data_IF_328878698658
#
_entry.id   IF_328878698658
#
_cell.length_a   1.000
_cell.length_b   1.000
_cell.length_c   1.000
_cell.angle_alpha   90.00
_cell.angle_beta   90.00
_cell.angle_gamma   90.00
#
_symmetry.space_group_name_H-M   'P 1'
#
loop_
_entity.id
_entity.type
_entity.pdbx_description
1 polymer ?
#
# COMPACT_ATOMS: atom_id res chain seq x y z
N UNK A 1 -3.09 7.25 -4.83
CA UNK A 1 -2.36 7.93 -6.74
C UNK A 1 -3.49 7.56 -7.64
N UNK A 2 -3.58 8.96 -8.84
CA UNK A 2 -4.59 8.81 -9.51
C UNK A 2 -4.84 8.49 -10.77
N UNK A 3 -5.48 7.89 -11.33
CA UNK A 3 -6.03 7.59 -12.46
C UNK A 3 -4.64 7.85 -13.81
N UNK A 4 -4.63 9.06 -13.68
CA UNK A 4 -3.91 9.85 -14.66
C UNK A 4 -2.69 9.96 -13.95
N UNK A 5 -1.92 9.57 -12.68
CA UNK A 5 -0.61 9.38 -13.01
C UNK A 5 -0.11 7.90 -13.04
N UNK A 6 -1.06 7.19 -12.54
CA UNK A 6 -1.12 5.65 -13.12
C UNK A 6 -0.63 5.53 -14.88
N UNK A 7 -1.86 6.02 -15.35
CA UNK A 7 -1.52 6.06 -17.13
C UNK A 7 -0.43 6.66 -17.82
N UNK A 8 -0.06 7.48 -16.95
CA UNK A 8 0.90 8.41 -17.39
C UNK A 8 2.29 7.98 -17.16
N UNK A 9 2.70 7.23 -16.37
CA UNK A 9 3.18 6.45 -15.64
C UNK A 9 3.63 5.12 -16.40
N UNK A 10 2.55 4.26 -17.25
CA UNK A 10 2.24 3.05 -17.37
C UNK A 10 2.69 3.57 -19.21
N UNK A 11 2.59 4.86 -19.74
CA UNK A 11 2.78 5.31 -21.29
C UNK A 11 4.21 5.42 -20.72
N UNK A 12 5.22 5.71 -20.39
CA UNK A 12 6.96 5.65 -20.21
C UNK A 12 6.57 7.23 -19.67
N UNK A 13 5.47 8.16 -19.57
CA UNK A 13 5.49 9.50 -19.05
C UNK A 13 5.98 9.76 -17.99
N UNK A 14 7.05 9.56 -17.72
CA UNK A 14 7.72 9.88 -16.22
C UNK A 14 7.34 11.37 -16.12
N UNK A 15 7.68 12.01 -16.47
CA UNK A 15 7.78 13.80 -16.20
C UNK A 15 6.23 14.40 -15.92
N UNK A 16 5.63 13.71 -16.46
CA UNK A 16 4.36 14.27 -16.53
C UNK A 16 3.12 13.49 -15.02
N UNK A 17 4.08 12.37 -14.90
CA UNK A 17 3.65 11.40 -13.71
C UNK A 17 4.25 12.25 -12.44
N UNK A 18 5.26 12.80 -12.41
CA UNK A 18 6.19 13.19 -11.05
C UNK A 18 5.13 15.23 -10.84
N UNK A 19 4.69 15.40 -12.09
CA UNK A 19 4.02 16.59 -12.09
C UNK A 19 2.69 16.52 -11.21
N UNK A 20 2.20 15.09 -12.03
CA UNK A 20 0.60 15.60 -11.54
C UNK A 20 0.74 15.10 -9.78
N UNK A 21 1.52 14.48 -9.56
CA UNK A 21 1.76 13.78 -7.72
C UNK A 21 2.48 14.37 -7.34
N UNK A 22 3.36 15.66 -7.92
CA UNK A 22 4.36 16.61 -7.11
C UNK A 22 5.28 15.90 -6.25
N UNK A 23 6.05 15.16 -6.97
CA UNK A 23 6.86 14.30 -6.61
C UNK A 23 8.18 13.70 -7.04
N UNK A 24 9.09 13.12 -7.08
CA UNK A 24 9.92 12.65 -7.96
C UNK A 24 10.07 11.45 -7.22
N UNK A 25 10.16 10.33 -9.00
CA UNK A 25 9.86 8.92 -9.11
C UNK A 25 11.33 8.71 -8.80
N UNK A 26 11.81 7.39 -7.89
CA UNK A 26 13.01 6.40 -8.18
C UNK A 26 13.51 6.46 -8.90
N UNK A 27 14.61 6.34 -10.03
CA UNK A 27 15.11 5.51 -11.26
C UNK A 27 14.88 4.27 -11.49
N UNK A 28 14.60 3.74 -12.39
CA UNK A 28 14.08 2.63 -12.70
C UNK A 28 12.64 1.93 -12.33
N UNK A 29 12.22 2.94 -11.50
CA UNK A 29 10.77 2.73 -10.58
C UNK A 29 9.84 3.34 -11.84
N UNK A 30 8.38 2.19 -12.91
CA UNK A 30 8.11 1.11 -11.84
C UNK A 30 8.70 -0.23 -12.82
N UNK A 31 9.16 -1.03 -11.87
CA UNK A 31 9.84 -2.56 -12.55
C UNK A 31 8.04 -3.08 -13.25
N UNK A 32 8.41 -4.29 -13.91
CA UNK A 32 7.15 -5.19 -14.35
C UNK A 32 6.92 -5.60 -13.47
N UNK A 33 6.94 -5.83 -11.86
CA UNK A 33 6.12 -6.23 -10.71
C UNK A 33 4.98 -5.12 -10.31
N UNK A 34 5.76 -4.04 -10.42
CA UNK A 34 4.98 -2.43 -10.38
C UNK A 34 4.30 -2.28 -11.29
N UNK A 35 4.58 -2.48 -12.56
CA UNK A 35 3.23 -2.40 -13.70
C UNK A 35 2.24 -3.46 -13.73
N UNK A 36 2.46 -4.23 -13.20
CA UNK A 36 1.20 -5.47 -12.84
C UNK A 36 -0.11 -5.02 -11.88
N UNK A 37 0.49 -4.79 -10.62
CA UNK A 37 0.24 -4.31 -9.30
C UNK A 37 -0.83 -2.41 -10.01
N UNK A 38 0.00 -1.46 -10.58
CA UNK A 38 -0.56 -0.26 -10.96
C UNK A 38 -1.58 -0.62 -12.02
N UNK A 39 -1.71 -1.69 -12.73
CA UNK A 39 -2.64 -1.94 -13.97
C UNK A 39 -3.76 -2.78 -12.93
N UNK A 40 -3.81 -3.34 -12.17
CA UNK A 40 -4.41 -3.73 -11.17
C UNK A 40 -5.68 -2.66 -10.33
N UNK A 41 -4.71 -2.04 -10.11
CA UNK A 41 -5.14 -0.42 -9.41
C UNK A 41 -6.12 0.43 -10.27
N UNK A 42 -5.40 0.55 -11.62
CA UNK A 42 -5.99 1.16 -12.35
C UNK A 42 -7.82 0.79 -13.21
N UNK A 43 -7.56 -0.84 -12.80
CA UNK A 43 -8.87 -1.28 -13.61
C UNK A 43 -9.78 -1.36 -12.68
N UNK A 44 -9.52 -1.55 -10.93
CA UNK A 44 -10.32 -0.93 -10.05
C UNK A 44 -10.68 0.00 -9.90
N UNK A 45 -10.21 1.05 -9.78
CA UNK A 45 -10.67 2.66 -9.96
C UNK A 45 -11.62 2.89 -11.03
N UNK A 46 -11.35 2.22 -12.34
CA UNK A 46 -12.36 2.15 -13.65
C UNK A 46 -13.77 1.37 -13.74
N UNK A 47 -13.41 0.51 -12.34
CA UNK A 47 -15.09 -0.59 -12.26
C UNK A 47 -15.71 0.41 -10.95
N UNK A 48 -15.27 0.46 -10.40
CA UNK A 48 -15.75 2.04 -9.48
C UNK A 48 -14.69 2.88 -8.43
N UNK A 49 -15.50 4.38 -9.09
CA UNK A 49 -14.32 5.57 -8.72
C UNK A 49 -14.51 5.45 -7.12
N UNK A 50 -15.73 4.95 -6.28
CA UNK A 50 -15.46 5.32 -5.02
C UNK A 50 -14.63 4.43 -3.77
N UNK A 51 -13.47 3.61 -5.21
CA UNK A 51 -12.55 2.71 -4.17
C UNK A 51 -11.15 3.66 -4.33
N UNK A 52 -10.92 4.61 -4.80
CA UNK A 52 -9.69 4.93 -5.27
C UNK A 52 -9.32 5.50 -3.99
N UNK A 53 -9.89 6.01 -3.23
CA UNK A 53 -9.11 6.91 -1.88
C UNK A 53 -8.85 5.27 -1.19
N UNK A 54 -8.88 4.12 -1.05
CA UNK A 54 -8.28 2.84 -0.61
C UNK A 54 -7.52 2.55 -0.84
N UNK A 55 -7.29 2.61 -2.50
CA UNK A 55 -6.27 2.14 -2.92
C UNK A 55 -5.01 2.61 -2.89
N UNK A 56 -3.88 2.55 -3.90
CA UNK A 56 -2.13 2.49 -3.51
C UNK A 56 -2.43 4.34 -3.24
N UNK A 57 -1.37 4.71 -2.01
CA UNK A 57 -1.21 5.83 -2.16
C UNK A 57 0.69 5.89 -2.22
N UNK A 58 1.46 6.93 -2.46
CA UNK A 58 2.77 6.76 -2.70
C UNK A 58 3.25 7.34 -1.51
N UNK A 59 4.51 6.69 -0.73
CA UNK A 59 4.37 7.29 0.55
C UNK A 59 6.27 8.27 0.20
N UNK A 60 5.73 9.43 0.38
CA UNK A 60 7.12 10.68 0.03
C UNK A 60 7.36 11.35 0.85
N UNK A 61 9.05 11.41 0.40
CA UNK A 61 9.94 11.53 1.78
C UNK A 61 9.67 13.09 2.31
N UNK A 62 9.82 13.53 3.65
CA UNK A 62 9.58 14.93 3.66
C UNK A 62 10.69 16.43 3.52
N UNK A 63 11.33 15.76 2.63
CA UNK A 63 12.22 16.34 2.11
C UNK A 63 12.30 17.19 0.97
N UNK A 64 12.59 18.47 0.97
CA UNK A 64 12.28 19.30 -0.78
C UNK A 64 12.45 18.57 -1.71
N UNK A 65 13.04 17.06 -2.00
CA UNK A 65 13.08 16.75 -3.14
C UNK A 65 11.85 15.88 -2.84
N UNK A 66 11.18 15.82 -2.33
CA UNK A 66 9.71 14.82 -2.27
C UNK A 66 9.38 13.43 -3.25
N UNK A 67 11.00 12.44 -2.63
CA UNK A 67 10.51 11.64 -3.21
C UNK A 67 9.87 10.52 -2.78
N UNK A 68 9.24 9.84 -4.12
CA UNK A 68 8.61 8.26 -3.59
C UNK A 68 9.54 7.50 -2.72
N UNK A 69 9.33 7.19 -1.88
CA UNK A 69 9.89 6.33 -0.72
C UNK A 69 9.57 4.68 -0.97
N UNK A 70 8.16 4.72 -1.48
CA UNK A 70 7.39 3.17 -1.44
C UNK A 70 5.96 3.99 -1.80
N UNK A 71 4.95 3.00 -1.66
CA UNK A 71 3.47 2.95 -1.61
C UNK A 71 3.03 2.03 -0.51
N UNK A 72 1.92 2.11 0.02
CA UNK A 72 0.79 1.34 0.68
C UNK A 72 -0.70 1.84 0.15
N UNK A 73 -1.38 0.73 0.35
CA UNK A 73 -2.82 1.28 0.22
C UNK A 73 -3.60 -0.09 1.05
N UNK A 74 -5.02 0.39 1.07
CA UNK A 74 -5.95 -1.21 0.96
C UNK A 74 -6.38 -1.72 -0.14
N UNK A 75 -6.24 -3.24 0.16
CA UNK A 75 -7.28 -3.63 -1.38
C UNK A 75 -8.33 -3.30 -1.59
N UNK A 76 -9.05 -2.43 -1.39
CA UNK A 76 -10.47 -2.30 -1.02
C UNK A 76 -10.87 -1.31 0.12
N UNK A 77 -12.42 -1.02 -0.36
CA UNK A 77 -13.14 -0.53 0.62
C UNK A 77 -13.25 -1.77 2.23
N UNK A 78 -13.85 -1.77 3.23
CA UNK A 78 -13.71 -2.30 4.48
C UNK A 78 -15.13 -3.29 3.60
N UNK A 79 -14.46 -4.70 3.85
CA UNK A 79 -15.34 -5.98 3.90
C UNK A 79 -17.12 -5.80 4.74
N UNK A 80 -17.67 -6.89 4.30
CA UNK A 80 -19.30 -6.91 5.44
C UNK A 80 -18.91 -7.05 6.48
N UNK A 81 -17.43 -7.14 7.36
CA UNK A 81 -17.46 -7.54 8.81
C UNK A 81 -16.86 -6.05 9.21
N UNK A 82 -16.52 -5.25 7.99
CA UNK A 82 -15.73 -3.68 8.65
C UNK A 82 -14.00 -3.84 8.39
N UNK A 83 -13.72 -5.29 8.02
CA UNK A 83 -12.49 -5.35 7.73
C UNK A 83 -11.73 -4.76 6.29
N UNK A 84 -10.37 -4.58 6.79
CA UNK A 84 -9.96 -3.78 5.73
C UNK A 84 -8.41 -4.37 6.04
N UNK A 85 -8.45 -4.73 4.53
CA UNK A 85 -6.72 -5.69 4.31
C UNK A 85 -5.75 -4.45 3.62
N UNK A 86 -4.39 -4.08 4.54
CA UNK A 86 -3.33 -3.46 3.89
C UNK A 86 -2.06 -4.05 3.40
N UNK A 87 -1.91 -3.34 2.61
CA UNK A 87 -0.88 -3.80 1.73
C UNK A 87 0.19 -3.02 1.51
N UNK A 88 1.54 -2.80 1.24
CA UNK A 88 2.66 -1.88 1.71
C UNK A 88 4.13 -1.89 1.27
N UNK A 89 4.97 -1.49 0.33
CA UNK A 89 6.30 -1.53 0.32
C UNK A 89 6.90 -0.59 0.22
N UNK A 90 8.06 -0.66 0.59
CA UNK A 90 9.13 0.63 0.93
C UNK A 90 10.10 -0.17 0.16
N UNK A 91 10.60 1.32 -1.02
CA UNK A 91 11.73 0.75 -1.77
C UNK A 91 13.12 0.99 -1.38
N UNK A 92 14.05 -0.61 -1.86
CA UNK A 92 14.94 -0.83 -1.18
C UNK A 92 15.93 0.06 -0.21
N UNK A 93 16.38 1.44 -1.37
CA UNK A 93 17.48 2.14 -0.69
C UNK A 93 16.86 2.87 0.73
N UNK A 94 15.54 2.68 1.04
CA UNK A 94 14.59 3.59 1.80
C UNK A 94 14.43 2.44 3.00
N UNK A 95 14.32 1.45 3.02
CA UNK A 95 14.55 0.18 3.98
C UNK A 95 14.75 0.54 5.27
N UNK A 96 14.10 0.30 6.43
CA UNK A 96 15.37 0.42 7.98
C UNK A 96 14.97 1.77 7.97
N UNK A 97 13.92 2.81 8.06
CA UNK A 97 13.98 4.45 8.27
C UNK A 97 12.62 4.54 8.96
N UNK A 98 12.01 3.85 8.97
CA UNK A 98 10.09 3.53 9.71
C UNK A 98 9.06 4.18 8.56
N UNK A 99 9.71 4.47 7.51
CA UNK A 99 8.51 5.04 6.59
C UNK A 99 6.84 3.72 6.79
N UNK A 100 7.41 2.84 6.67
CA UNK A 100 6.32 1.18 6.55
C UNK A 100 5.23 1.60 7.62
N UNK A 101 6.27 1.24 8.97
CA UNK A 101 4.79 2.16 9.98
C UNK A 101 4.76 3.20 10.62
N UNK A 102 5.16 4.54 9.93
CA UNK A 102 4.54 5.48 9.77
C UNK A 102 3.03 5.86 8.73
N UNK A 103 3.51 5.68 7.65
CA UNK A 103 2.49 5.32 6.41
C UNK A 103 1.37 4.13 7.12
N UNK A 104 1.85 3.07 7.41
CA UNK A 104 0.48 2.13 8.09
C UNK A 104 0.10 2.53 9.17
N UNK A 105 0.09 3.45 10.09
CA UNK A 105 -0.68 4.16 11.22
C UNK A 105 -1.06 5.28 10.62
N UNK A 106 -0.78 6.16 9.87
CA UNK A 106 -1.62 7.30 9.00
C UNK A 106 -2.82 6.36 8.04
N UNK A 107 -2.56 5.60 7.47
CA UNK A 107 -3.43 4.60 6.87
C UNK A 107 -4.83 4.27 7.68
N UNK A 108 -4.38 3.72 8.71
CA UNK A 108 -5.40 2.82 9.88
C UNK A 108 -5.73 3.95 10.98
N UNK A 109 -5.47 5.27 10.91
CA UNK A 109 -6.33 6.15 11.73
C UNK A 109 -6.95 6.84 10.42
N UNK A 110 -6.53 7.03 9.62
CA UNK A 110 -7.28 7.78 8.42
C UNK A 110 -8.77 6.87 8.52
N UNK A 111 -8.44 5.53 8.23
CA UNK A 111 -9.30 4.40 7.75
C UNK A 111 -10.56 4.66 8.89
N UNK A 112 -10.15 4.92 10.35
CA UNK A 112 -10.82 4.16 11.45
C UNK A 112 -11.71 5.89 11.39
N UNK A 113 -10.62 7.18 11.70
CA UNK A 113 -11.44 8.30 11.51
C UNK A 113 -12.86 8.86 10.53
N UNK A 114 -12.50 8.22 9.13
CA UNK A 114 -13.15 8.77 7.89
C UNK A 114 -14.23 8.19 7.54
N UNK A 115 -13.43 6.46 8.00
CA UNK A 115 -14.79 5.37 7.75
C UNK A 115 -15.00 4.61 8.58
N UNK A 116 -15.21 4.79 9.63
CA UNK A 116 -15.35 3.29 11.02
C UNK A 116 -14.94 2.45 11.10
N UNK A 117 -13.16 2.30 10.14
CA UNK A 117 -12.65 0.86 10.73
C UNK A 117 -12.38 0.56 11.67
N UNK A 118 -12.45 -0.62 12.49
CA UNK A 118 -12.14 -0.97 13.40
C UNK A 118 -11.10 -2.64 13.32
N UNK A 119 -11.44 -2.69 12.35
CA UNK A 119 -10.46 -4.27 12.07
C UNK A 119 -9.62 -4.39 10.90
N UNK A 120 -8.15 -4.18 10.93
CA UNK A 120 -6.99 -4.38 9.89
C UNK A 120 -6.54 -5.93 10.15
N UNK A 121 -6.42 -6.00 8.59
CA UNK A 121 -5.78 -7.26 8.27
C UNK A 121 -4.15 -6.72 7.76
N UNK A 122 -3.65 -8.04 7.96
CA UNK A 122 -2.10 -7.95 7.05
C UNK A 122 -1.95 -9.72 6.23
N UNK A 123 -1.77 -9.95 5.16
CA UNK A 123 -1.38 -11.19 4.88
C UNK A 123 0.45 -10.67 4.25
N UNK A 124 1.01 -11.70 5.45
CA UNK A 124 2.63 -11.74 4.86
C UNK A 124 2.91 -12.96 4.90
N UNK A 125 3.69 -13.19 4.05
CA UNK A 125 4.28 -14.03 3.19
C UNK A 125 5.39 -14.31 4.62
N UNK A 126 6.04 -16.01 4.80
CA UNK A 126 5.99 -16.56 5.88
C UNK A 126 7.90 -16.14 5.86
N UNK A 127 8.79 -15.46 4.47
CA UNK A 127 9.84 -15.44 4.50
C UNK A 127 9.97 -13.85 4.68
N UNK A 128 9.18 -13.31 4.99
CA UNK A 128 9.38 -11.55 4.83
C UNK A 128 9.44 -11.22 6.14
N UNK A 129 10.64 -11.81 6.73
CA UNK A 129 10.95 -11.38 8.50
C UNK A 129 11.22 -9.83 8.64
N UNK A 130 10.96 -8.69 7.68
CA UNK A 130 10.63 -7.20 8.19
C UNK A 130 9.52 -6.70 8.30
N UNK A 131 8.57 -7.43 7.48
CA UNK A 131 6.72 -7.17 7.71
C UNK A 131 6.53 -7.70 8.84
N UNK A 132 6.94 -9.00 9.65
CA UNK A 132 6.32 -10.14 10.42
C UNK A 132 6.80 -9.27 11.94
N UNK A 133 8.18 -8.66 11.94
CA UNK A 133 8.50 -7.54 12.46
C UNK A 133 8.21 -6.53 13.13
N UNK A 134 7.35 -5.99 11.79
CA UNK A 134 6.56 -4.72 11.92
C UNK A 134 5.04 -4.69 12.34
N UNK A 135 4.44 -5.94 11.84
CA UNK A 135 3.13 -6.54 12.60
C UNK A 135 2.83 -6.45 13.55
N UNK A 136 4.01 -7.47 14.21
CA UNK A 136 4.38 -7.43 16.02
C UNK A 136 4.16 -6.25 16.15
N UNK A 137 5.39 -5.62 16.13
CA UNK A 137 5.19 -4.04 16.87
C UNK A 137 4.15 -3.24 16.48
N UNK A 138 2.90 -3.68 15.71
CA UNK A 138 1.75 -2.60 15.43
C UNK A 138 1.32 -3.35 16.50
N UNK A 139 1.31 -4.66 17.09
CA UNK A 139 0.21 -5.68 17.92
C UNK A 139 -0.82 -6.35 17.32
N UNK A 140 -0.68 -6.42 15.74
CA UNK A 140 -1.07 -7.68 15.20
C UNK A 140 -1.02 -9.02 15.48
N UNK A 141 -2.03 -9.69 15.80
CA UNK A 141 -2.14 -10.69 16.15
C UNK A 141 -2.04 -11.69 14.76
N UNK A 142 -1.51 -13.00 15.04
CA UNK A 142 -1.80 -13.85 13.63
C UNK A 142 -3.21 -14.90 14.40
N UNK A 143 -3.85 -15.16 13.17
CA UNK A 143 -5.14 -15.23 13.08
C UNK A 143 -5.30 -16.61 12.39
N UNK A 144 -4.77 -16.86 11.44
CA UNK A 144 -4.62 -17.93 10.25
C UNK A 144 -3.33 -18.22 9.29
N UNK A 145 -3.80 -18.17 8.38
CA UNK A 145 -3.20 -18.61 6.98
C UNK A 145 -4.45 -18.66 5.73
N UNK A 146 -3.20 -18.38 4.65
CA UNK A 146 -3.93 -18.77 3.49
C UNK A 146 -3.08 -18.77 1.99
N UNK A 147 -3.88 -19.29 0.82
CA UNK A 147 -2.71 -19.70 -0.06
C UNK A 147 -3.07 -18.41 -0.95
N UNK A 148 -2.04 -17.54 -1.26
CA UNK A 148 -2.41 -16.49 -2.63
C UNK A 148 -2.19 -17.04 -4.03
N UNK A 149 -2.27 -16.77 -5.19
CA UNK A 149 -2.08 -17.36 -6.24
C UNK A 149 -0.93 -16.76 -6.70
N UNK A 150 -0.19 -15.29 -6.19
CA UNK A 150 0.71 -15.03 -6.67
C UNK A 150 1.82 -15.44 -5.77
N UNK A 151 1.03 -15.10 -4.82
CA UNK A 151 2.40 -14.57 -3.41
C UNK A 151 2.46 -16.18 -2.69
N UNK A 152 1.87 -17.28 -3.05
CA UNK A 152 1.81 -18.33 -2.31
C UNK A 152 1.02 -18.62 -1.01
N UNK A 153 2.07 -19.04 0.06
CA UNK A 153 1.75 -18.88 1.51
C UNK A 153 1.96 -17.38 1.98
N UNK A 154 0.57 -16.83 2.51
CA UNK A 154 0.91 -15.95 3.82
C UNK A 154 0.11 -16.42 4.90
N UNK A 155 0.64 -15.87 5.81
CA UNK A 155 -0.03 -15.79 7.38
C UNK A 155 -0.29 -14.66 7.41
N UNK A 156 -1.82 -14.68 7.96
CA UNK A 156 -2.71 -13.98 8.69
C UNK A 156 -2.88 -13.24 9.48
N UNK A 157 -2.45 -12.33 9.88
CA UNK A 157 -2.74 -11.30 11.03
C UNK A 157 -4.02 -9.92 11.08
N UNK A 158 -4.71 -10.05 12.19
CA UNK A 158 -5.56 -9.29 12.52
C UNK A 158 -4.91 -8.28 13.75
N UNK A 159 -6.16 -6.92 13.83
CA UNK A 159 -5.94 -5.94 14.77
C UNK A 159 -6.83 -5.18 14.35
N UNK A 160 -7.39 -5.51 15.47
CA UNK A 160 -9.36 -4.51 16.16
C UNK A 160 -8.63 -3.27 17.24
N UNK A 161 -8.98 -2.15 16.93
CA UNK A 161 -9.02 -1.21 17.46
C UNK A 161 -10.36 -0.75 18.45
N UNK A 162 -10.18 -0.71 19.38
CA UNK A 162 -10.86 -0.21 20.69
C UNK A 162 -11.59 0.64 20.50
#
# INVERSE_FOLDING_TARGET
MSPAFIESLLAGRRAEAEAIADLRLPEGWADPHDERFLRLRLRQMGEDEAVQPWLARAMVSRDRERRMVGHIGFHGPPDGRGMAEMGYTVLPPYRRRGYALEAARAMMAWAAREHGVQLFRLSISPDNAPSLAMAAKMGFRRVGEQIDDEDGLELVFELARE
#
